data_IF_331290917850
#
_entry.id   IF_331290917850
#
_cell.length_a   1.000
_cell.length_b   1.000
_cell.length_c   1.000
_cell.angle_alpha   90.00
_cell.angle_beta   90.00
_cell.angle_gamma   90.00
#
_symmetry.space_group_name_H-M   'P 1'
#
loop_
_entity.id
_entity.type
_entity.pdbx_description
1 polymer ?
#
# COMPACT_ATOMS: atom_id res chain seq x y z
N UNK A 1 10.99 3.70 -17.99
CA UNK A 1 9.97 3.64 -16.80
C UNK A 1 10.34 2.63 -15.94
N UNK A 2 10.31 3.00 -14.58
CA UNK A 2 11.14 2.33 -14.12
C UNK A 2 10.68 0.79 -12.82
N UNK A 3 11.08 0.06 -13.41
CA UNK A 3 10.74 -1.30 -13.42
C UNK A 3 10.68 -1.61 -11.83
N UNK A 4 11.66 -1.45 -10.86
CA UNK A 4 11.28 -1.58 -9.70
C UNK A 4 10.91 -0.85 -9.03
N UNK A 5 10.39 0.37 -9.24
CA UNK A 5 9.14 1.42 -8.85
C UNK A 5 7.97 0.50 -9.25
N UNK A 6 7.28 0.10 -10.18
CA UNK A 6 6.44 -0.68 -10.46
C UNK A 6 6.09 -1.85 -9.51
N UNK A 7 7.12 -2.47 -9.89
CA UNK A 7 7.26 -3.59 -8.79
C UNK A 7 6.75 -3.51 -7.88
N UNK A 8 7.58 -2.45 -6.60
CA UNK A 8 7.07 -2.04 -5.62
C UNK A 8 5.73 -1.86 -5.11
N UNK A 9 5.25 -1.06 -5.84
CA UNK A 9 4.15 -0.26 -5.96
C UNK A 9 2.72 -1.30 -5.89
N UNK A 10 3.34 -2.49 -7.04
CA UNK A 10 1.99 -3.12 -7.34
C UNK A 10 2.51 -4.17 -6.26
N UNK A 11 3.62 -4.64 -5.72
CA UNK A 11 3.89 -5.98 -4.43
C UNK A 11 3.02 -5.43 -3.81
N UNK A 12 3.28 -4.44 -2.64
CA UNK A 12 3.12 -3.51 -1.80
C UNK A 12 1.15 -3.64 -1.85
N UNK A 13 0.62 -3.03 -2.77
CA UNK A 13 -0.71 -2.89 -3.33
C UNK A 13 -1.43 -4.09 -3.17
N UNK A 14 -1.10 -5.49 -3.57
CA UNK A 14 -1.32 -6.46 -3.42
C UNK A 14 -0.99 -7.08 -2.38
N UNK A 15 0.04 -7.00 -1.38
CA UNK A 15 -0.07 -7.52 -0.09
C UNK A 15 -1.10 -6.99 1.29
N UNK A 16 -1.50 -5.62 0.89
CA UNK A 16 -2.62 -5.33 1.53
C UNK A 16 -4.06 -5.56 1.43
N UNK A 17 -3.89 -6.90 0.70
CA UNK A 17 -5.70 -7.35 0.08
C UNK A 17 -5.83 -8.66 1.39
N UNK A 18 -4.17 -8.84 2.08
CA UNK A 18 -3.94 -9.72 3.00
C UNK A 18 -5.04 -9.61 4.13
N UNK A 19 -4.98 -7.90 4.47
CA UNK A 19 -5.20 -7.19 5.70
C UNK A 19 -6.79 -7.32 5.74
N UNK A 20 -7.42 -6.94 4.13
CA UNK A 20 -8.63 -6.78 3.89
C UNK A 20 -9.31 -8.15 4.32
N UNK A 21 -8.45 -8.96 3.23
CA UNK A 21 -9.37 -10.71 3.68
C UNK A 21 -9.27 -11.46 5.10
N UNK A 22 -7.97 -11.02 6.18
CA UNK A 22 -8.22 -10.86 7.46
C UNK A 22 -9.30 -10.79 8.02
N UNK A 23 -9.61 -9.28 7.69
CA UNK A 23 -11.04 -8.23 8.70
C UNK A 23 -12.13 -8.70 8.32
N UNK A 24 -12.53 -9.45 7.05
CA UNK A 24 -13.60 -10.14 6.77
C UNK A 24 -13.81 -11.28 6.66
N UNK A 25 -13.03 -12.42 7.50
CA UNK A 25 -12.26 -13.66 7.36
C UNK A 25 -12.93 -14.43 6.22
N UNK A 26 -11.78 -13.94 5.29
CA UNK A 26 -12.14 -14.47 4.06
C UNK A 26 -10.93 -15.39 3.61
N UNK A 27 -9.92 -15.65 4.50
CA UNK A 27 -9.30 -16.21 4.67
C UNK A 27 -8.17 -16.31 5.68
N UNK A 28 -7.64 -17.54 6.25
CA UNK A 28 -6.83 -17.50 7.16
C UNK A 28 -5.67 -17.13 6.80
N UNK A 29 -5.10 -15.93 7.53
CA UNK A 29 -3.91 -15.30 7.37
C UNK A 29 -2.81 -15.27 8.42
N UNK A 30 -1.96 -16.24 8.57
CA UNK A 30 -0.94 -16.68 9.91
C UNK A 30 -0.16 -15.27 9.62
N UNK A 31 0.60 -14.42 9.15
CA UNK A 31 1.32 -13.32 9.49
C UNK A 31 0.82 -12.20 9.64
N UNK A 32 -0.36 -11.97 9.57
CA UNK A 32 -1.28 -10.80 10.44
C UNK A 32 -1.71 -11.74 11.64
N UNK A 33 -0.84 -11.74 13.05
CA UNK A 33 -1.46 -12.00 14.35
C UNK A 33 -2.33 -11.19 14.81
N UNK A 34 -2.27 -9.92 14.55
CA UNK A 34 -2.88 -9.21 15.60
C UNK A 34 -4.37 -8.58 14.99
N UNK A 35 -5.88 -8.82 15.70
CA UNK A 35 -6.93 -8.12 15.28
C UNK A 35 -6.94 -7.22 14.41
N UNK A 36 -7.95 -7.84 13.24
CA UNK A 36 -7.88 -6.53 12.37
C UNK A 36 -9.92 -6.23 12.40
N UNK A 37 -9.73 -5.10 12.92
CA UNK A 37 -11.44 -4.97 12.56
C UNK A 37 -11.55 -4.21 11.08
N UNK A 38 -13.36 -4.18 10.68
CA UNK A 38 -14.19 -4.07 9.62
C UNK A 38 -13.60 -3.04 9.06
N UNK A 39 -13.56 -1.91 9.97
CA UNK A 39 -13.29 -0.53 9.20
C UNK A 39 -11.82 -0.44 8.48
N UNK A 40 -10.97 -0.99 9.77
CA UNK A 40 -9.82 -1.06 9.45
C UNK A 40 -9.10 -2.32 8.23
N UNK A 41 -10.07 -3.19 7.46
CA UNK A 41 -9.98 -4.27 6.71
C UNK A 41 -10.73 -2.93 5.45
N UNK A 42 -11.46 -1.98 5.50
CA UNK A 42 -11.69 -1.01 4.79
C UNK A 42 -10.43 -0.51 4.04
N UNK A 43 -10.04 0.00 5.05
CA UNK A 43 -8.73 1.19 4.79
C UNK A 43 -7.65 -0.23 4.09
N UNK A 44 -7.74 -1.34 4.56
CA UNK A 44 -6.39 -1.99 3.84
C UNK A 44 -6.64 -2.06 2.32
N UNK A 45 -8.10 -2.29 2.19
CA UNK A 45 -8.63 -2.57 0.81
C UNK A 45 -8.03 -1.01 -0.07
N UNK A 46 -8.94 0.36 0.69
CA UNK A 46 -8.67 1.20 0.14
C UNK A 46 -6.96 2.37 -0.39
N UNK A 47 -6.10 0.92 0.51
CA UNK A 47 -4.59 1.32 0.17
C UNK A 47 -4.46 0.52 -1.09
N UNK A 48 -4.54 -0.80 -0.85
CA UNK A 48 -5.01 -1.56 -2.14
C UNK A 48 -5.23 -1.00 -3.82
N UNK A 49 -6.20 -0.44 -3.97
CA UNK A 49 -6.83 -0.19 -4.56
C UNK A 49 -5.54 1.53 -5.36
N UNK A 50 -5.91 2.13 -4.13
CA UNK A 50 -5.05 3.50 -4.55
C UNK A 50 -3.56 3.11 -5.02
N UNK A 51 -2.81 2.16 -4.47
CA UNK A 51 -1.54 1.60 -5.14
C UNK A 51 -1.84 0.99 -6.44
N UNK A 52 -2.76 0.55 -7.05
CA UNK A 52 -3.08 -0.42 -8.25
C UNK A 52 -3.31 0.81 -9.58
N UNK A 53 -4.13 2.23 -8.63
CA UNK A 53 -4.42 3.15 -9.73
C UNK A 53 -3.04 3.84 -10.09
N UNK A 54 -2.12 4.33 -8.77
CA UNK A 54 -0.95 4.41 -8.86
C UNK A 54 -0.42 3.95 -10.30
N UNK A 55 -0.25 2.46 -9.91
CA UNK A 55 0.94 2.05 -11.04
C UNK A 55 0.28 2.48 -12.67
N UNK A 56 -1.27 2.40 -12.51
CA UNK A 56 -2.03 2.41 -13.88
C UNK A 56 -1.59 3.90 -14.45
N UNK A 57 -1.99 4.55 -13.53
CA UNK A 57 -1.93 5.82 -13.47
C UNK A 57 -0.26 6.21 -14.47
N UNK A 58 0.95 5.83 -13.36
CA UNK A 58 2.24 5.40 -14.00
C UNK A 58 2.09 5.45 -15.32
N UNK A 59 1.99 3.82 -15.38
CA UNK A 59 2.09 3.13 -16.82
C UNK A 59 1.44 4.36 -18.33
N UNK A 60 0.74 4.56 -17.53
CA UNK A 60 -0.20 5.54 -18.78
C UNK A 60 0.81 7.19 -18.80
N UNK A 61 1.67 7.12 -18.17
CA UNK A 61 2.59 8.59 -17.87
C UNK A 61 2.14 9.61 -17.54
N UNK A 62 1.00 9.81 -16.67
CA UNK A 62 0.39 10.80 -16.49
C UNK A 62 0.96 11.54 -15.06
N UNK A 63 1.35 12.80 -15.04
CA UNK A 63 2.00 13.44 -14.02
C UNK A 63 1.22 13.43 -12.56
N UNK A 64 -0.04 12.93 -13.02
CA UNK A 64 -1.10 12.69 -11.54
C UNK A 64 -0.60 12.02 -10.50
N UNK A 65 -0.09 10.51 -11.50
CA UNK A 65 0.19 9.40 -10.78
C UNK A 65 0.61 9.16 -9.27
N UNK A 66 1.48 10.76 -8.93
CA UNK A 66 1.85 11.02 -7.47
C UNK A 66 0.92 11.07 -5.82
N UNK A 67 -0.41 12.05 -6.94
CA UNK A 67 -1.42 12.26 -5.70
C UNK A 67 -1.88 11.20 -5.53
N UNK A 68 -2.48 9.89 -6.07
CA UNK A 68 -2.86 8.82 -5.67
C UNK A 68 -1.69 8.15 -4.87
N UNK A 69 -0.41 8.39 -5.02
CA UNK A 69 0.58 7.45 -4.48
C UNK A 69 0.71 7.98 -3.32
N UNK A 70 1.18 9.32 -2.65
CA UNK A 70 0.40 9.82 -1.26
C UNK A 70 -0.42 9.31 -0.57
N UNK A 71 -1.61 9.72 -0.86
CA UNK A 71 -2.49 9.32 -0.38
C UNK A 71 -2.33 7.67 0.10
N UNK A 72 -2.12 6.49 -0.52
CA UNK A 72 -2.11 5.48 -0.58
C UNK A 72 -0.79 5.04 0.45
N UNK A 73 0.19 5.81 0.68
CA UNK A 73 0.85 5.52 1.65
C UNK A 73 0.99 6.62 3.04
N UNK A 74 0.07 7.23 2.91
CA UNK A 74 -0.83 8.21 4.41
C UNK A 74 -1.33 6.89 5.06
N UNK A 75 -2.44 6.11 4.40
CA UNK A 75 -3.16 4.99 4.25
C UNK A 75 -2.20 3.48 4.46
N UNK A 76 -1.30 3.62 3.93
CA UNK A 76 -0.41 2.78 3.99
C UNK A 76 0.19 2.43 5.32
N UNK A 77 1.13 3.82 6.09
CA UNK A 77 1.78 4.07 6.98
C UNK A 77 0.96 4.09 8.46
N UNK A 78 -0.50 4.09 8.29
CA UNK A 78 -1.36 3.98 9.32
C UNK A 78 -1.57 2.89 9.92
N UNK A 79 -2.37 1.94 8.54
CA UNK A 79 -2.25 1.04 8.81
C UNK A 79 -1.10 0.34 9.72
N UNK A 80 0.05 0.26 9.03
CA UNK A 80 1.20 -0.46 9.66
C UNK A 80 1.82 0.26 10.79
N UNK A 81 1.12 1.35 11.16
CA UNK A 81 1.52 1.50 12.92
C UNK A 81 0.76 0.68 13.72
N UNK A 82 -0.38 0.73 13.14
CA UNK A 82 -1.20 0.11 13.90
C UNK A 82 -1.25 -1.49 14.06
N UNK A 83 -0.35 -1.94 13.01
CA UNK A 83 -0.59 -3.30 13.36
C UNK A 83 1.13 -3.46 13.01
N UNK A 84 2.22 -2.95 14.05
CA UNK A 84 2.98 -2.84 13.98
C UNK A 84 4.23 -4.21 13.95
N UNK A 85 3.65 -5.04 14.74
CA UNK A 85 4.47 -6.43 14.88
C UNK A 85 4.64 -7.30 13.68
N UNK A 86 3.30 -7.01 13.31
CA UNK A 86 3.15 -8.01 11.80
C UNK A 86 3.25 -7.17 10.77
N UNK A 87 3.50 -5.96 10.40
CA UNK A 87 3.72 -5.05 9.27
C UNK A 87 4.48 -3.97 9.13
N UNK A 88 5.42 -3.75 9.77
CA UNK A 88 6.38 -2.87 10.07
C UNK A 88 7.56 -2.85 8.87
N UNK A 89 7.98 -3.92 8.29
CA UNK A 89 8.69 -4.10 7.26
C UNK A 89 7.98 -3.29 5.99
N UNK A 90 6.58 -2.99 5.88
CA UNK A 90 6.33 -1.82 4.62
C UNK A 90 6.30 -1.27 4.89
N UNK A 91 6.91 -0.37 6.22
CA UNK A 91 7.35 0.80 5.94
C UNK A 91 8.52 1.11 5.04
N UNK A 92 9.16 0.13 4.70
CA UNK A 92 10.62 0.63 4.09
C UNK A 92 9.73 0.51 2.43
N UNK A 93 8.96 0.48 2.12
CA UNK A 93 7.98 -0.06 0.72
C UNK A 93 7.62 1.33 0.63
N UNK A 94 7.17 1.64 1.61
CA UNK A 94 6.62 3.60 1.88
C UNK A 94 7.74 4.34 1.29
N UNK A 95 8.75 4.47 2.10
CA UNK A 95 10.11 5.44 2.26
C UNK A 95 10.47 5.25 0.81
N UNK A 96 10.77 3.81 -0.03
CA UNK A 96 11.00 4.06 -1.05
C UNK A 96 10.24 4.95 -1.92
N UNK A 97 9.09 4.37 -2.32
CA UNK A 97 7.80 5.66 -2.86
C UNK A 97 8.19 6.69 -2.57
N UNK A 98 8.22 7.83 -1.34
CA UNK A 98 8.43 8.41 -1.28
C UNK A 98 9.72 9.18 -1.68
N UNK A 99 10.36 8.28 -1.67
CA UNK A 99 12.13 8.67 -1.95
C UNK A 99 11.91 8.98 -3.59
N UNK A 100 11.20 8.22 -4.11
CA UNK A 100 10.78 8.12 -5.41
C UNK A 100 9.92 9.44 -6.24
N UNK A 101 8.63 9.69 -5.51
CA UNK A 101 8.16 10.93 -5.98
C UNK A 101 8.85 12.06 -5.68
N UNK A 102 9.38 11.99 -4.19
CA UNK A 102 10.65 13.13 -4.33
C UNK A 102 11.48 13.55 -5.10
N UNK A 103 11.87 12.19 -5.96
CA UNK A 103 12.68 12.66 -6.92
C UNK A 103 12.32 13.06 -8.41
N UNK A 104 11.16 12.07 -8.75
CA UNK A 104 10.15 12.38 -10.09
C UNK A 104 10.02 13.63 -10.32
N UNK A 105 9.07 14.25 -8.99
CA UNK A 105 7.83 15.05 -9.32
C UNK A 105 8.53 16.68 -8.59
N UNK A 106 9.22 16.82 -7.56
CA UNK A 106 9.85 17.92 -6.87
C UNK A 106 11.30 18.06 -6.99
#
# INVERSE_FOLDING_TARGET
>A
MNKVFMFVVIIHGLIHLMGFAKAFNLAEISELTQDISKPQGVLWLAAAVLFLITAVIFILKNETWWMPAIAAIIISQVLIVSSWQDAKFGTLANVIMLIVIKVLVW
#
